data_IF_176008811156
#
_entry.id   IF_176008811156
#
_cell.length_a   1.000
_cell.length_b   1.000
_cell.length_c   1.000
_cell.angle_alpha   90.00
_cell.angle_beta   90.00
_cell.angle_gamma   90.00
#
_symmetry.space_group_name_H-M   'P 1'
#
loop_
_entity.id
_entity.type
_entity.pdbx_description
1 polymer ?
#
# COMPACT_ATOMS: atom_id res chain seq x y z
N UNK A 1 -4.32 5.09 9.96
CA UNK A 1 -2.74 4.61 10.42
C UNK A 1 -1.51 5.01 10.28
N UNK A 2 -1.42 4.91 8.46
CA UNK A 2 -0.47 4.96 7.48
C UNK A 2 0.18 6.19 8.11
N UNK A 3 0.20 7.31 8.12
CA UNK A 3 0.89 8.66 8.10
C UNK A 3 1.77 8.89 9.52
N UNK A 4 1.12 7.83 10.67
CA UNK A 4 1.64 8.16 12.17
C UNK A 4 2.64 7.10 12.16
N UNK A 5 2.91 5.82 11.65
CA UNK A 5 3.16 4.97 11.69
C UNK A 5 4.70 4.90 10.65
N UNK A 6 4.82 5.48 9.66
CA UNK A 6 6.10 6.16 8.61
C UNK A 6 6.80 7.00 9.26
N UNK A 7 7.59 7.55 10.23
CA UNK A 7 8.15 7.88 10.90
C UNK A 7 9.50 7.55 10.87
N UNK A 8 9.96 6.13 10.61
CA UNK A 8 11.16 5.47 10.19
C UNK A 8 10.87 3.92 8.93
N UNK A 9 11.71 4.21 8.47
CA UNK A 9 11.26 2.85 7.45
C UNK A 9 11.43 1.33 8.10
N UNK A 10 11.95 1.28 8.85
CA UNK A 10 11.69 -0.10 9.86
C UNK A 10 10.11 -0.38 10.48
N UNK A 11 9.74 0.67 11.03
CA UNK A 11 8.22 0.72 11.06
C UNK A 11 7.49 0.72 9.71
N UNK A 12 8.16 1.20 9.01
CA UNK A 12 6.85 1.04 7.67
C UNK A 12 6.88 -0.22 7.04
N UNK A 13 8.34 -1.00 6.92
CA UNK A 13 8.30 -2.26 6.90
C UNK A 13 8.01 -3.63 7.56
N UNK A 14 7.94 -3.10 9.26
CA UNK A 14 7.00 -4.04 9.84
C UNK A 14 5.47 -3.89 9.91
N UNK A 15 5.40 -2.96 9.96
CA UNK A 15 3.63 -2.66 9.29
C UNK A 15 3.39 -2.78 7.95
N UNK A 16 3.84 -2.65 7.11
CA UNK A 16 3.86 -2.77 5.82
C UNK A 16 3.66 -4.63 5.55
N UNK A 17 4.92 -5.34 6.13
CA UNK A 17 4.80 -7.34 5.70
C UNK A 17 3.26 -7.36 6.83
N UNK A 18 2.89 -6.59 7.99
CA UNK A 18 2.15 -7.26 8.68
C UNK A 18 0.82 -7.03 7.81
N UNK A 19 0.53 -5.87 7.49
CA UNK A 19 -0.61 -5.58 6.30
C UNK A 19 -0.50 -6.44 5.14
N UNK A 20 0.52 -6.87 4.47
CA UNK A 20 0.01 -7.94 3.79
C UNK A 20 -0.43 -8.82 4.27
N UNK A 21 0.30 -9.79 5.54
CA UNK A 21 -0.21 -11.27 5.88
C UNK A 21 -1.95 -11.12 6.21
N UNK A 22 -2.30 -9.63 6.67
CA UNK A 22 -3.50 -9.67 7.06
C UNK A 22 -4.33 -9.58 5.64
N UNK A 23 -4.26 -8.94 4.58
CA UNK A 23 -4.94 -8.55 3.50
C UNK A 23 -5.20 -10.13 2.89
N UNK A 24 -4.12 -10.62 2.87
CA UNK A 24 -3.92 -12.14 2.11
C UNK A 24 -5.30 -13.08 3.17
N UNK A 25 -5.00 -13.01 3.99
CA UNK A 25 -5.44 -14.31 4.85
C UNK A 25 -6.83 -13.46 5.30
N UNK A 26 -7.09 -12.28 5.25
CA UNK A 26 -9.03 -11.89 5.28
C UNK A 26 -9.56 -11.84 3.91
N UNK A 27 -8.58 -11.64 2.86
CA UNK A 27 -9.58 -12.00 1.39
C UNK A 27 -9.50 -13.22 0.78
N UNK A 28 -8.40 -14.42 1.39
CA UNK A 28 -8.87 -16.01 1.09
C UNK A 28 -10.48 -16.10 1.86
N UNK A 29 -10.19 -15.74 3.66
CA UNK A 29 -10.80 -16.02 4.52
C UNK A 29 -12.40 -15.84 4.02
N UNK A 30 -12.75 -14.43 3.49
CA UNK A 30 -14.26 -13.80 2.97
C UNK A 30 -14.14 -14.58 1.73
N UNK A 31 -13.22 -14.91 0.59
CA UNK A 31 -13.61 -15.28 -0.63
C UNK A 31 -14.52 -17.04 -0.13
N UNK A 32 -13.43 -17.46 0.64
CA UNK A 32 -14.44 -18.93 1.43
C UNK A 32 -16.11 -18.84 1.52
N UNK A 33 -16.24 -17.59 2.60
CA UNK A 33 -17.51 -17.57 3.16
C UNK A 33 -18.64 -16.75 2.77
N UNK A 34 -18.00 -16.54 1.60
CA UNK A 34 -19.04 -15.20 0.41
C UNK A 34 -20.19 -15.71 0.21
N UNK A 35 -20.25 -16.90 0.12
CA UNK A 35 -21.68 -17.83 -0.30
C UNK A 35 -22.65 -18.28 0.98
N UNK A 36 -22.11 -18.33 1.72
CA UNK A 36 -23.08 -18.08 3.39
C UNK A 36 -23.30 -17.55 4.31
N UNK A 37 -22.86 -15.94 3.84
CA UNK A 37 -22.84 -14.92 4.39
C UNK A 37 -24.13 -13.83 3.83
N UNK A 38 -25.50 -13.62 4.43
CA UNK A 38 -26.45 -12.81 3.92
C UNK A 38 -25.99 -11.30 3.73
N UNK A 39 -26.08 -10.46 2.95
CA UNK A 39 -25.89 -9.44 2.46
C UNK A 39 -26.14 -8.05 3.68
N UNK A 40 -27.12 -8.90 4.80
CA UNK A 40 -27.28 -7.91 5.82
C UNK A 40 -26.16 -7.81 7.17
N UNK A 41 -25.39 -8.33 7.10
CA UNK A 41 -24.47 -8.97 8.23
C UNK A 41 -22.85 -9.00 7.43
N UNK A 42 -23.03 -8.98 6.14
CA UNK A 42 -21.95 -8.71 5.55
C UNK A 42 -20.21 -8.00 6.15
N UNK A 43 -20.59 -6.34 6.70
CA UNK A 43 -19.75 -5.52 7.04
C UNK A 43 -19.11 -6.28 8.39
N UNK A 44 -20.27 -6.37 9.35
CA UNK A 44 -19.72 -6.96 10.44
C UNK A 44 -19.32 -7.93 10.23
N UNK A 45 -19.19 -8.93 9.61
CA UNK A 45 -18.70 -10.70 9.39
C UNK A 45 -17.22 -10.40 8.90
N UNK A 46 -16.92 -9.27 8.04
CA UNK A 46 -15.68 -8.83 7.41
C UNK A 46 -14.80 -8.47 8.22
N UNK A 47 -15.16 -7.65 9.17
CA UNK A 47 -14.39 -6.57 10.30
C UNK A 47 -14.02 -8.12 11.46
N UNK A 48 -15.18 -9.05 11.44
CA UNK A 48 -14.94 -10.13 12.73
C UNK A 48 -13.59 -10.50 11.95
N UNK A 49 -13.61 -11.29 10.60
CA UNK A 49 -12.54 -12.06 9.99
C UNK A 49 -11.35 -11.00 9.97
N UNK A 50 -10.90 -9.74 9.74
CA UNK A 50 -10.24 -9.01 9.56
C UNK A 50 -9.38 -9.21 11.18
N UNK A 51 -10.40 -8.76 11.74
CA UNK A 51 -10.15 -8.61 13.54
C UNK A 51 -9.04 -9.85 13.86
N UNK A 52 -9.67 -11.36 13.59
CA UNK A 52 -9.12 -12.03 13.82
C UNK A 52 -7.66 -12.62 13.31
N UNK A 53 -7.43 -12.31 11.86
CA UNK A 53 -6.41 -12.03 11.23
C UNK A 53 -5.05 -11.42 11.71
N UNK A 54 -5.87 -10.11 12.32
CA UNK A 54 -4.97 -9.43 13.15
C UNK A 54 -4.26 -9.59 14.46
N UNK A 55 -5.46 -10.25 15.28
CA UNK A 55 -5.04 -11.00 16.58
C UNK A 55 -4.11 -12.09 16.10
N UNK A 56 -4.00 -13.01 15.05
CA UNK A 56 -3.19 -13.60 15.05
C UNK A 56 -1.48 -13.07 14.65
N UNK A 57 -1.14 -12.08 13.48
CA UNK A 57 -0.36 -11.88 13.44
C UNK A 57 0.04 -10.76 14.96
N UNK A 58 -0.70 -10.51 15.63
CA UNK A 58 -0.39 -10.03 17.10
C UNK A 58 0.51 -10.66 18.10
N UNK A 59 -0.19 -12.07 17.63
CA UNK A 59 0.60 -13.23 18.82
C UNK A 59 2.00 -13.37 18.05
N UNK A 60 1.63 -14.02 16.86
CA UNK A 60 3.08 -14.10 15.95
C UNK A 60 4.33 -13.11 16.25
N UNK A 61 3.66 -11.51 16.09
CA UNK A 61 5.02 -10.37 16.57
C UNK A 61 5.52 -10.32 17.78
N UNK A 62 4.41 -11.00 18.60
CA UNK A 62 4.76 -11.24 20.52
C UNK A 62 5.73 -12.19 20.44
N UNK A 63 5.68 -13.09 19.73
CA UNK A 63 6.56 -14.64 20.05
C UNK A 63 7.91 -14.25 19.06
N UNK A 64 8.04 -13.62 18.14
CA UNK A 64 8.98 -13.28 17.09
C UNK A 64 9.78 -12.09 16.79
N UNK A 65 9.08 -11.14 17.48
CA UNK A 65 9.62 -9.79 17.16
C UNK A 65 8.77 -8.93 18.23
N UNK A 66 9.38 -9.33 19.47
CA UNK A 66 8.77 -8.42 20.57
C UNK A 66 9.14 -7.03 20.90
N UNK A 67 10.29 -6.44 20.48
CA UNK A 67 10.77 -4.71 20.27
C UNK A 67 9.94 -4.21 19.30
N UNK A 68 9.08 -4.99 18.32
CA UNK A 68 8.84 -4.16 17.15
C UNK A 68 7.05 -4.36 17.98
N UNK A 69 6.70 -5.26 18.50
CA UNK A 69 5.52 -5.24 18.95
C UNK A 69 5.66 -4.48 20.38
N UNK A 70 6.28 -3.40 20.93
CA UNK A 70 6.06 -2.97 22.30
C UNK A 70 6.30 -0.98 21.37
N UNK A 71 6.66 -0.76 20.05
CA UNK A 71 6.35 -0.03 19.21
C UNK A 71 5.15 -0.02 18.68
N UNK A 72 5.00 -0.75 17.44
CA UNK A 72 3.77 -1.30 16.73
C UNK A 72 2.58 -2.02 17.20
N UNK A 73 2.14 -2.04 18.19
CA UNK A 73 1.20 -3.34 19.32
C UNK A 73 -0.16 -2.05 19.18
N UNK A 74 0.01 -0.67 19.53
CA UNK A 74 -0.96 0.34 19.27
C UNK A 74 -1.78 0.62 17.89
N UNK A 75 -0.90 0.37 17.10
CA UNK A 75 -1.33 0.54 15.33
C UNK A 75 -1.73 -0.78 15.14
N UNK A 76 -1.45 -2.17 15.55
CA UNK A 76 -2.72 -3.63 15.17
C UNK A 76 -4.21 -3.20 15.11
N UNK A 77 -4.38 -3.09 16.40
CA UNK A 77 -5.87 -2.81 16.41
C UNK A 77 -6.27 -1.74 15.11
N UNK A 78 -5.72 -0.65 14.43
CA UNK A 78 -5.82 0.25 13.44
C UNK A 78 -5.43 -0.39 12.53
N UNK A 79 -5.04 -1.81 11.97
CA UNK A 79 -5.07 -2.11 10.75
C UNK A 79 -6.53 -2.80 10.62
N UNK A 80 -7.28 -3.10 11.53
CA UNK A 80 -8.80 -3.79 11.43
C UNK A 80 -9.73 -3.07 10.85
N UNK A 81 -9.44 -1.55 11.16
CA UNK A 81 -10.66 -0.24 10.75
C UNK A 81 -10.01 -0.10 9.54
N UNK A 82 -9.14 -0.38 8.85
CA UNK A 82 -8.19 0.37 7.56
C UNK A 82 -9.22 -0.24 5.95
N UNK A 83 -9.30 1.29 5.69
CA UNK A 83 -10.45 1.24 4.34
C UNK A 83 -10.18 0.55 3.49
N UNK A 84 -8.40 0.26 3.12
CA UNK A 84 -7.86 -0.68 1.99
C UNK A 84 -8.67 -1.49 2.28
N UNK A 85 -8.30 -2.25 3.41
CA UNK A 85 -8.52 -3.67 3.69
C UNK A 85 -9.71 -4.04 3.63
N UNK A 86 -10.80 -3.34 4.36
CA UNK A 86 -12.43 -3.58 4.46
C UNK A 86 -12.47 -3.37 2.51
N UNK A 87 -12.12 -2.28 2.45
CA UNK A 87 -12.93 -1.99 0.65
C UNK A 87 -12.48 -3.30 -0.59
N UNK A 88 -11.16 -3.97 0.17
CA UNK A 88 -10.61 -5.13 -0.87
C UNK A 88 -11.96 -6.42 -0.58
N UNK A 89 -11.81 -6.59 0.59
CA UNK A 89 -12.61 -7.48 1.07
C UNK A 89 -14.11 -7.32 0.58
N UNK A 90 -14.74 -6.11 0.62
CA UNK A 90 -16.18 -6.12 0.22
C UNK A 90 -16.28 -5.63 -1.21
N UNK A 91 -15.37 -5.33 -1.49
CA UNK A 91 -15.27 -5.22 -3.10
C UNK A 91 -14.82 -6.22 -3.98
N UNK A 92 -13.96 -6.75 -3.46
CA UNK A 92 -13.35 -7.63 -4.58
C UNK A 92 -13.45 -9.41 -3.85
N UNK A 93 -12.94 -9.86 -2.45
CA UNK A 93 -13.09 -10.63 -2.04
C UNK A 93 -14.64 -11.25 -1.94
N UNK A 94 -15.58 -10.75 -1.78
CA UNK A 94 -16.75 -11.30 -1.60
C UNK A 94 -17.57 -11.49 -3.02
N UNK A 95 -16.67 -11.20 -4.29
CA UNK A 95 -17.27 -11.49 -5.25
C UNK A 95 -16.54 -12.09 -6.45
N UNK A 96 -15.24 -12.69 -6.17
CA UNK A 96 -14.06 -13.39 -6.82
C UNK A 96 -13.92 -14.80 -5.66
N UNK A 97 -13.73 -15.84 -6.89
CA UNK A 97 -13.04 -16.91 -6.37
C UNK A 97 -11.81 -16.77 -5.36
N UNK A 98 -11.31 -18.30 -4.59
CA UNK A 98 -10.41 -17.99 -3.62
C UNK A 98 -8.92 -17.03 -4.24
N UNK A 99 -8.33 -17.88 -5.45
CA UNK A 99 -7.40 -17.99 -6.15
C UNK A 99 -7.18 -16.11 -6.76
N UNK A 100 -8.13 -15.31 -7.36
CA UNK A 100 -8.45 -14.58 -7.67
C UNK A 100 -8.33 -13.60 -6.56
N UNK A 101 -9.18 -13.76 -5.09
CA UNK A 101 -8.80 -12.89 -4.12
C UNK A 101 -7.59 -12.98 -3.30
N UNK A 102 -6.99 -13.81 -3.31
CA UNK A 102 -5.48 -14.51 -2.23
C UNK A 102 -4.59 -13.37 -3.23
N UNK A 103 -4.12 -13.33 -4.74
CA UNK A 103 -3.62 -12.63 -5.92
C UNK A 103 -3.74 -10.86 -5.86
N UNK A 104 -5.10 -10.84 -5.30
CA UNK A 104 -5.56 -9.25 -4.94
C UNK A 104 -5.29 -8.86 -3.61
N UNK A 105 -5.11 -9.58 -2.60
CA UNK A 105 -4.72 -9.78 -1.33
C UNK A 105 -3.30 -9.31 -1.56
N UNK A 106 -2.20 -10.32 -2.33
CA UNK A 106 -1.23 -10.12 -2.19
C UNK A 106 -0.37 -9.20 -2.80
N UNK A 107 -0.97 -8.24 -4.24
CA UNK A 107 -0.85 -7.41 -4.93
C UNK A 107 -1.18 -6.11 -4.49
N UNK A 108 -2.05 -6.27 -3.72
CA UNK A 108 -2.46 -4.62 -3.03
C UNK A 108 -1.74 -4.32 -1.71
N UNK A 109 -1.26 -5.64 -0.91
CA UNK A 109 -0.65 -5.33 0.13
C UNK A 109 0.90 -5.15 -0.10
N UNK A 110 1.70 -5.90 -1.42
CA UNK A 110 2.68 -5.48 -1.26
C UNK A 110 3.06 -4.23 -2.07
N UNK A 111 2.10 -3.76 -3.13
CA UNK A 111 1.88 -1.94 -3.41
C UNK A 111 1.53 -0.98 -2.33
N UNK A 112 0.90 -1.59 -0.82
CA UNK A 112 0.91 -0.60 0.11
C UNK A 112 2.03 -0.66 0.57
N UNK A 113 3.20 -1.63 0.88
CA UNK A 113 3.60 -1.82 1.57
C UNK A 113 5.18 -0.84 1.21
N UNK A 114 5.07 -0.86 0.05
CA UNK A 114 5.85 -0.37 -0.90
C UNK A 114 5.81 1.25 -1.13
N UNK A 115 4.68 1.41 -1.16
CA UNK A 115 4.47 2.75 -0.87
C UNK A 115 4.31 3.46 0.89
N UNK A 116 4.92 2.41 1.85
CA UNK A 116 4.59 3.01 3.20
C UNK A 116 6.49 2.96 3.10
N UNK A 117 7.00 1.84 3.02
CA UNK A 117 8.65 1.89 2.65
C UNK A 117 9.43 3.54 2.52
N UNK A 118 8.84 3.73 1.10
CA UNK A 118 8.85 4.92 0.31
C UNK A 118 8.59 6.11 1.24
N UNK A 119 7.67 6.26 1.27
CA UNK A 119 7.24 7.08 2.34
C UNK A 119 7.90 7.43 3.88
N UNK A 120 8.27 6.24 4.69
CA UNK A 120 9.07 6.08 5.20
C UNK A 120 10.49 6.58 5.20
N UNK A 121 11.51 5.91 4.15
CA UNK A 121 12.57 6.25 3.95
C UNK A 121 12.83 7.84 3.46
N UNK A 122 12.04 8.69 2.82
CA UNK A 122 11.94 10.25 2.39
C UNK A 122 11.70 10.55 3.68
N UNK A 123 10.85 10.55 5.12
CA UNK A 123 10.73 11.03 6.20
C UNK A 123 12.04 10.81 6.96
N UNK A 124 12.69 9.71 6.50
CA UNK A 124 13.16 9.22 7.79
C UNK A 124 14.81 10.23 7.42
N UNK A 125 15.14 9.91 6.18
CA UNK A 125 16.13 11.02 5.08
C UNK A 125 15.72 12.51 5.30
N UNK A 126 14.90 13.04 5.72
CA UNK A 126 14.53 13.88 5.50
C UNK A 126 14.35 14.80 6.65
N UNK A 127 14.17 13.84 7.88
CA UNK A 127 14.14 14.22 9.41
C UNK A 127 15.49 14.04 9.91
N UNK A 128 16.20 13.13 10.04
CA UNK A 128 17.28 12.95 10.16
C UNK A 128 18.90 12.52 9.64
N UNK A 129 18.63 12.63 8.18
CA UNK A 129 19.73 12.69 7.62
C UNK A 129 20.55 11.29 7.17
N UNK A 130 19.92 10.42 7.56
CA UNK A 130 20.27 8.86 7.81
C UNK A 130 18.75 7.74 7.37
N UNK A 131 19.66 6.78 6.22
CA UNK A 131 18.57 5.79 5.71
C UNK A 131 19.06 4.76 6.40
N UNK A 132 18.31 3.77 7.09
CA UNK A 132 18.28 2.67 7.40
C UNK A 132 19.01 2.00 9.18
N UNK A 133 18.13 3.24 9.93
CA UNK A 133 18.74 3.39 11.34
C UNK A 133 17.74 2.15 12.06
N UNK A 134 18.46 1.74 12.59
CA UNK A 134 17.50 0.69 13.21
C UNK A 134 17.03 -0.39 12.71
N UNK A 135 17.72 -1.01 11.75
CA UNK A 135 17.24 -2.67 11.04
C UNK A 135 17.80 -3.84 12.18
N UNK A 136 18.60 -3.21 12.80
CA UNK A 136 18.55 -4.39 13.82
C UNK A 136 17.64 -4.98 14.41
N UNK A 137 16.44 -4.16 14.45
CA UNK A 137 15.06 -4.37 14.93
C UNK A 137 14.40 -5.40 13.76
N UNK A 138 14.76 -5.39 13.08
CA UNK A 138 14.05 -6.61 11.86
C UNK A 138 15.16 -7.74 11.96
N UNK A 139 16.53 -7.35 11.53
CA UNK A 139 17.86 -8.22 10.96
C UNK A 139 18.42 -9.15 12.49
N UNK A 140 18.44 -8.56 13.54
CA UNK A 140 18.75 -8.77 14.34
C UNK A 140 20.51 -8.13 14.29
N UNK A 141 21.68 -7.43 15.57
CA UNK A 141 22.43 -7.18 15.19
C UNK A 141 23.66 -7.35 14.42
N UNK A 142 23.07 -7.94 13.58
CA UNK A 142 23.88 -7.92 11.95
C UNK A 142 23.87 -7.13 11.18
N UNK A 143 22.69 -6.27 11.43
CA UNK A 143 22.25 -5.25 10.62
C UNK A 143 22.48 -3.76 10.87
N UNK A 144 23.08 -3.81 12.23
CA UNK A 144 23.58 -2.54 12.67
C UNK A 144 24.49 -1.33 11.50
N UNK A 145 25.42 -1.94 11.05
CA UNK A 145 26.19 -1.65 9.49
C UNK A 145 25.72 -1.23 8.21
N UNK A 146 24.06 -1.48 8.30
CA UNK A 146 23.76 -0.83 7.10
C UNK A 146 22.57 0.33 7.20
N UNK A 147 23.63 1.26 8.13
CA UNK A 147 23.32 2.45 7.99
C UNK A 147 23.92 3.73 7.13
N UNK A 148 23.42 4.13 5.94
CA UNK A 148 23.59 5.24 5.20
C UNK A 148 23.91 6.23 5.57
N UNK A 149 24.75 6.56 6.13
CA UNK A 149 24.99 8.51 6.41
C UNK A 149 24.81 9.49 5.70
N UNK A 150 23.55 10.03 5.06
CA UNK A 150 23.70 10.51 3.99
C UNK A 150 24.40 12.26 4.05
N UNK A 151 23.79 12.36 5.51
CA UNK A 151 24.56 13.92 5.93
C UNK A 151 25.00 14.12 7.75
N UNK A 152 26.06 14.16 7.99
CA UNK A 152 26.51 14.03 9.36
C UNK A 152 26.33 14.82 9.79
N UNK A 153 25.88 16.68 9.55
CA UNK A 153 25.51 17.54 10.15
C UNK A 153 24.03 18.41 9.71
N UNK A 154 23.21 17.42 9.53
CA UNK A 154 21.62 17.95 9.55
C UNK A 154 21.18 17.91 11.00
N UNK A 155 20.81 19.53 11.25
CA UNK A 155 19.85 19.65 12.06
C UNK A 155 18.42 19.37 11.78
N UNK A 156 17.56 18.56 12.79
CA UNK A 156 16.93 17.61 12.87
C UNK A 156 15.53 18.57 12.59
N UNK A 157 14.65 18.39 11.21
CA UNK A 157 13.84 18.98 10.50
C UNK A 157 12.61 18.46 10.91
N UNK A 158 11.77 18.91 12.33
CA UNK A 158 10.83 18.28 13.12
C UNK A 158 10.13 18.42 12.51
N UNK A 159 9.48 19.26 11.59
CA UNK A 159 8.52 19.83 10.47
C UNK A 159 8.52 18.06 9.53
N UNK A 160 9.27 17.60 9.60
CA UNK A 160 9.26 16.24 8.79
C UNK A 160 8.83 14.83 9.20
N UNK A 161 9.19 15.11 10.89
CA UNK A 161 8.88 14.18 11.69
C UNK A 161 7.38 14.22 11.98
N UNK A 162 7.02 15.08 11.96
CA UNK A 162 5.84 15.42 12.61
C UNK A 162 4.70 14.88 12.14
N UNK A 163 3.27 14.85 12.20
CA UNK A 163 2.26 14.45 11.03
C UNK A 163 2.22 15.64 9.84
N UNK A 164 2.32 16.87 9.67
CA UNK A 164 2.33 17.63 8.80
C UNK A 164 3.19 17.08 7.71
N UNK A 165 4.45 16.73 7.84
CA UNK A 165 5.26 16.18 6.97
C UNK A 165 5.20 14.82 6.34
N UNK A 166 4.26 13.87 6.90
CA UNK A 166 3.69 12.93 6.20
C UNK A 166 2.57 13.57 4.91
N UNK A 167 1.92 14.30 5.17
CA UNK A 167 1.05 15.04 4.60
C UNK A 167 1.77 15.61 2.93
N UNK A 168 2.79 15.92 3.41
CA UNK A 168 3.56 16.93 2.39
C UNK A 168 4.31 16.03 1.76
N UNK A 169 4.87 14.91 1.92
CA UNK A 169 5.47 13.86 1.22
C UNK A 169 4.88 13.00 0.50
N UNK A 170 3.33 12.92 1.15
CA UNK A 170 1.97 11.74 0.76
C UNK A 170 1.69 13.06 -0.59
N UNK A 171 1.85 14.10 -0.69
CA UNK A 171 1.09 15.04 -1.57
C UNK A 171 2.23 15.15 -3.00
N UNK A 172 3.28 14.81 -2.37
CA UNK A 172 4.61 15.44 -3.35
C UNK A 172 4.93 13.52 -4.29
N UNK A 173 4.51 12.74 -3.83
CA UNK A 173 4.55 11.43 -4.17
C UNK A 173 3.47 11.60 -5.26
N UNK A 174 1.99 11.62 -4.87
CA UNK A 174 0.99 11.64 -5.64
C UNK A 174 1.19 12.78 -6.81
N UNK A 175 1.77 13.95 -6.89
CA UNK A 175 1.76 15.06 -7.53
C UNK A 175 3.23 14.17 -8.71
N UNK A 176 4.27 13.41 -8.42
CA UNK A 176 5.21 12.84 -8.94
C UNK A 176 4.41 11.72 -9.91
N UNK A 177 4.25 10.99 -9.08
CA UNK A 177 2.89 9.83 -9.86
C UNK A 177 1.93 10.07 -10.96
N UNK A 178 1.13 11.48 -10.48
CA UNK A 178 0.44 11.90 -11.98
C UNK A 178 1.44 12.27 -12.74
N UNK A 179 2.44 13.20 -12.46
CA UNK A 179 3.53 13.64 -14.02
C UNK A 179 4.21 12.37 -14.64
N UNK A 180 4.53 11.40 -14.10
CA UNK A 180 4.56 9.91 -14.78
C UNK A 180 3.16 9.81 -15.36
N UNK A 181 1.93 9.57 -14.93
CA UNK A 181 1.26 9.21 -15.51
C UNK A 181 0.92 9.93 -16.93
N UNK A 182 0.83 11.16 -16.72
CA UNK A 182 0.56 12.30 -17.71
C UNK A 182 1.62 12.08 -18.97
N UNK A 183 2.90 12.15 -18.74
CA UNK A 183 4.08 11.37 -19.69
C UNK A 183 3.52 10.17 -20.18
N UNK A 184 3.65 9.30 -19.53
CA UNK A 184 3.22 7.64 -20.10
C UNK A 184 1.64 7.94 -21.33
N UNK A 185 0.98 8.54 -20.52
CA UNK A 185 -0.23 9.15 -21.57
C UNK A 185 -0.19 9.51 -22.75
N UNK A 186 0.79 10.38 -23.03
CA UNK A 186 1.17 11.35 -23.71
C UNK A 186 2.00 10.41 -24.35
N UNK A 187 3.35 9.55 -24.10
CA UNK A 187 3.50 8.31 -24.83
C UNK A 187 2.81 7.43 -25.87
N UNK A 188 1.65 7.12 -25.41
CA UNK A 188 0.76 6.01 -25.57
C UNK A 188 -0.53 6.75 -26.89
N UNK A 189 -0.42 8.09 -26.11
CA UNK A 189 -1.27 9.15 -27.31
C UNK A 189 -0.79 9.43 -28.31
N UNK A 190 1.06 9.56 -28.29
CA UNK A 190 1.48 9.47 -29.65
C UNK A 190 2.08 8.38 -30.57
N UNK A 191 1.68 7.12 -29.68
CA UNK A 191 1.80 5.63 -30.26
C UNK A 191 0.40 5.37 -31.15
N UNK A 192 -0.90 6.04 -30.46
CA UNK A 192 -2.00 5.42 -31.31
C UNK A 192 -2.37 6.45 -32.33
N UNK A 193 -2.23 5.53 -33.69
CA UNK A 193 -2.67 6.19 -35.16
C UNK A 193 -3.50 6.90 -34.85
N UNK A 194 -3.87 8.30 -35.07
CA UNK A 194 -4.90 9.70 -35.28
C UNK A 194 -6.09 8.54 -36.24
N UNK A 195 -7.07 8.38 -35.67
CA UNK A 195 -8.14 7.90 -36.56
C UNK A 195 -8.38 9.27 -37.59
N UNK A 196 -8.22 8.64 -38.73
CA UNK A 196 -8.22 9.45 -40.22
C UNK A 196 -9.06 9.92 -40.29
N UNK A 197 -9.69 11.08 -39.69
CA UNK A 197 -11.08 11.91 -40.31
C UNK A 197 -10.70 12.13 -41.49
N UNK A 198 -11.87 11.27 -42.48
CA UNK A 198 -12.16 11.94 -43.46
C UNK A 198 -12.44 10.72 -44.51
N UNK A 199 -12.91 10.14 -44.94
CA UNK A 199 -13.49 9.60 -46.45
C UNK A 199 -15.60 9.92 -45.77
N UNK A 200 -15.71 11.59 -46.55
CA UNK A 200 -17.40 11.43 -46.92
C UNK A 200 -17.69 10.30 -48.23
N UNK A 201 -18.17 9.07 -47.70
CA UNK A 201 -18.75 8.54 -49.32
C UNK A 201 -19.35 9.77 -50.38
N UNK A 202 -18.85 9.90 -50.82
CA UNK A 202 -18.90 10.82 -52.23
C UNK A 202 -19.95 9.40 -53.03
N UNK A 203 -21.29 9.47 -52.96
CA UNK A 203 -21.89 8.61 -53.93
C UNK A 203 -22.20 8.80 -55.53
N UNK A 204 -20.71 8.31 -56.06
CA UNK A 204 -20.89 8.87 -57.46
C UNK A 204 -21.67 7.40 -58.09
N UNK A 205 -22.75 7.72 -58.60
CA UNK A 205 -23.31 7.00 -59.34
C UNK A 205 -23.91 7.49 -60.52
N UNK A 206 -22.75 7.39 -61.30
CA UNK A 206 -23.04 7.96 -62.66
C UNK A 206 -23.57 7.21 -63.49
N UNK A 207 -24.44 7.03 -64.33
CA UNK A 207 -25.18 6.19 -64.84
C UNK A 207 -24.17 5.88 -66.32
N UNK A 208 -23.54 4.54 -66.51
CA UNK A 208 -22.77 4.47 -67.70
C UNK A 208 -23.98 3.67 -68.27
N UNK A 209 -24.18 4.01 -69.77
CA UNK A 209 -24.77 3.43 -70.68
C UNK A 209 -26.19 2.68 -70.86
#
# INVERSE_FOLDING_TARGET
PLLAVTGTVVNAIGLGLATILVLVCSNTAVSIIRNIVSNAVRLPAFVMIIAAAVTCIELLMQAYAYELYQILGIFLPLITTNCVILGRADGFAAKNSVGPALYDGLIMGVGFALVLVLLGAMRELAGTGVLFAGMDLLFGPAAADWKIVVFENYQPFLLAILPPGAFIFTGLLIALKNLIDERIKKHQDALKERPVKGSKRVRVTGTIS
#
